data_IF_879265755779
#
_entry.id   IF_879265755779
#
_cell.length_a   1.000
_cell.length_b   1.000
_cell.length_c   1.000
_cell.angle_alpha   90.00
_cell.angle_beta   90.00
_cell.angle_gamma   90.00
#
_symmetry.space_group_name_H-M   'P 1'
#
loop_
_entity.id
_entity.type
_entity.pdbx_description
1 polymer ?
#
# COMPACT_ATOMS: atom_id res chain seq x y z
N UNK A 1 11.89 -4.31 17.78
CA UNK A 1 11.97 -5.51 18.57
C UNK A 1 10.88 -5.85 19.44
N UNK A 2 9.92 -5.67 18.20
CA UNK A 2 8.29 -5.99 18.50
C UNK A 2 7.14 -6.85 18.17
N UNK A 3 7.69 -7.31 17.13
CA UNK A 3 7.16 -8.57 16.59
C UNK A 3 7.59 -10.10 17.13
N UNK A 4 8.46 -10.07 17.51
CA UNK A 4 8.73 -11.48 18.05
C UNK A 4 8.11 -12.01 19.64
N UNK A 5 7.64 -10.11 19.71
CA UNK A 5 6.86 -10.70 21.30
C UNK A 5 5.49 -11.10 21.21
N UNK A 6 4.96 -11.16 20.54
CA UNK A 6 3.22 -11.20 19.99
C UNK A 6 3.03 -12.97 19.61
N UNK A 7 4.33 -13.62 19.23
CA UNK A 7 4.31 -15.43 19.03
C UNK A 7 4.17 -15.90 20.25
N UNK A 8 4.60 -15.05 21.31
CA UNK A 8 5.09 -16.35 22.45
C UNK A 8 4.30 -16.04 23.54
N UNK A 9 3.09 -15.25 23.60
CA UNK A 9 1.94 -15.04 24.54
C UNK A 9 0.57 -15.62 24.63
N UNK A 10 0.60 -17.00 23.25
CA UNK A 10 -1.06 -17.66 23.73
C UNK A 10 -1.84 -17.41 23.09
N UNK A 11 -2.48 -15.79 22.54
CA UNK A 11 -3.01 -15.49 22.07
C UNK A 11 -3.81 -15.82 20.79
N UNK A 12 -3.23 -16.62 20.12
CA UNK A 12 -3.81 -17.27 18.34
C UNK A 12 -4.74 -18.29 18.70
N UNK A 13 -4.92 -18.94 19.92
CA UNK A 13 -5.34 -20.31 19.58
C UNK A 13 -7.12 -19.92 20.39
N UNK A 14 -7.06 -19.05 21.04
CA UNK A 14 -8.15 -18.18 22.01
C UNK A 14 -9.31 -17.49 20.89
N UNK A 15 -8.74 -16.88 20.06
CA UNK A 15 -9.56 -16.03 18.69
C UNK A 15 -10.28 -17.63 18.04
N UNK A 16 -10.23 -18.43 17.58
CA UNK A 16 -10.24 -20.03 16.60
C UNK A 16 -11.35 -20.79 17.67
N UNK A 17 -11.22 -20.51 18.96
CA UNK A 17 -12.48 -21.57 19.53
C UNK A 17 -13.11 -20.34 20.06
N UNK A 18 -13.23 -19.21 20.12
CA UNK A 18 -14.67 -18.43 20.21
C UNK A 18 -15.30 -18.31 19.47
N UNK A 19 -15.11 -18.13 17.80
CA UNK A 19 -15.33 -18.06 16.80
C UNK A 19 -16.40 -18.73 16.52
N UNK A 20 -16.38 -20.41 16.74
CA UNK A 20 -16.64 -21.57 16.23
C UNK A 20 -18.00 -22.01 17.09
N UNK A 21 -17.31 -21.21 18.39
CA UNK A 21 -19.15 -21.80 19.51
C UNK A 21 -19.91 -20.47 18.77
N UNK A 22 -20.02 -19.22 18.38
CA UNK A 22 -20.48 -18.32 18.34
C UNK A 22 -21.76 -18.44 16.83
N UNK A 23 -20.88 -19.29 16.07
CA UNK A 23 -21.50 -19.63 14.75
C UNK A 23 -22.57 -21.36 15.05
N UNK A 24 -22.40 -21.71 15.88
CA UNK A 24 -23.06 -23.01 16.00
C UNK A 24 -24.26 -22.52 17.59
N UNK A 25 -24.00 -21.44 17.98
CA UNK A 25 -25.20 -21.12 18.98
C UNK A 25 -25.94 -20.30 18.56
N UNK A 26 -26.03 -19.92 17.31
CA UNK A 26 -27.02 -19.07 16.46
C UNK A 26 -27.48 -20.47 15.63
N UNK A 27 -28.59 -21.15 15.89
CA UNK A 27 -29.26 -22.09 15.23
C UNK A 27 -29.85 -21.98 13.93
N UNK A 28 -28.40 -21.82 13.14
CA UNK A 28 -28.56 -21.36 11.61
C UNK A 28 -28.21 -23.13 11.33
N UNK A 29 -30.04 -24.07 10.79
CA UNK A 29 -29.85 -24.81 9.75
C UNK A 29 -29.01 -24.17 8.59
N UNK A 30 -27.99 -24.15 7.83
CA UNK A 30 -27.59 -24.46 6.83
C UNK A 30 -28.22 -25.15 5.86
N UNK A 31 -29.36 -25.40 5.88
CA UNK A 31 -30.05 -26.53 4.69
C UNK A 31 -30.24 -25.81 2.87
N UNK A 32 -29.29 -26.57 1.99
CA UNK A 32 -29.71 -26.39 0.77
C UNK A 32 -29.61 -24.96 -0.03
N UNK A 33 -29.00 -24.98 -0.82
CA UNK A 33 -28.43 -24.24 -2.03
C UNK A 33 -28.89 -22.61 -1.82
N UNK A 34 -27.89 -21.68 -1.21
CA UNK A 34 -28.52 -20.19 -1.86
C UNK A 34 -27.10 -20.01 -2.21
N UNK A 35 -26.52 -19.92 -3.75
CA UNK A 35 -25.41 -19.31 -4.00
C UNK A 35 -25.48 -17.85 -4.38
N UNK A 36 -24.54 -17.34 -3.17
CA UNK A 36 -24.48 -15.57 -3.21
C UNK A 36 -24.01 -14.72 -4.48
N UNK A 37 -24.67 -14.97 -5.69
CA UNK A 37 -24.12 -14.25 -6.73
C UNK A 37 -25.43 -13.57 -7.58
N UNK A 38 -25.06 -12.40 -7.09
CA UNK A 38 -26.19 -11.54 -7.98
C UNK A 38 -26.25 -11.62 -9.29
N UNK A 39 -27.40 -12.13 -9.88
CA UNK A 39 -28.10 -12.48 -11.42
C UNK A 39 -28.05 -11.62 -12.13
N UNK A 40 -27.27 -10.51 -12.23
CA UNK A 40 -27.97 -9.00 -12.40
C UNK A 40 -26.55 -7.49 -13.26
N UNK A 41 -25.88 -8.99 -13.11
CA UNK A 41 -24.66 -7.70 -13.67
C UNK A 41 -24.02 -7.89 -15.06
N UNK A 42 -25.03 -6.70 -15.60
CA UNK A 42 -24.77 -5.70 -17.08
C UNK A 42 -24.20 -6.63 -17.73
N UNK A 43 -24.65 -7.10 -19.25
CA UNK A 43 -24.30 -7.61 -20.46
C UNK A 43 -23.74 -6.79 -21.07
N UNK A 44 -23.52 -5.12 -20.63
CA UNK A 44 -22.93 -4.20 -21.34
C UNK A 44 -21.37 -3.75 -20.69
N UNK A 45 -20.87 -5.36 -19.92
CA UNK A 45 -19.53 -5.09 -19.61
C UNK A 45 -18.81 -5.69 -20.16
N UNK A 46 -19.12 -6.97 -20.91
CA UNK A 46 -18.55 -7.18 -21.89
C UNK A 46 -17.83 -6.13 -23.08
N UNK A 47 -18.48 -4.92 -23.39
CA UNK A 47 -17.53 -4.02 -24.55
C UNK A 47 -16.87 -3.12 -23.74
N UNK A 48 -17.28 -2.75 -22.18
CA UNK A 48 -15.94 -2.29 -21.50
C UNK A 48 -14.60 -3.44 -21.27
N UNK A 49 -15.22 -4.71 -21.09
CA UNK A 49 -13.72 -5.25 -20.68
C UNK A 49 -12.92 -5.78 -21.57
N UNK A 50 -13.60 -5.71 -23.03
CA UNK A 50 -12.97 -6.52 -23.94
C UNK A 50 -12.12 -5.15 -24.62
N UNK A 51 -11.64 -3.97 -24.06
CA UNK A 51 -10.62 -3.39 -24.23
C UNK A 51 -9.30 -4.73 -24.32
N UNK A 52 -9.09 -4.81 -25.06
CA UNK A 52 -7.47 -5.61 -25.38
C UNK A 52 -6.27 -4.87 -24.90
N UNK A 53 -6.48 -3.87 -24.54
CA UNK A 53 -5.49 -2.98 -24.64
C UNK A 53 -4.70 -2.99 -23.13
N UNK A 54 -5.22 -3.72 -22.11
CA UNK A 54 -4.78 -4.18 -20.51
C UNK A 54 -4.06 -5.24 -21.07
N UNK A 55 -4.24 -6.66 -21.69
CA UNK A 55 -3.62 -7.42 -21.85
C UNK A 55 -1.85 -7.31 -21.82
N UNK A 56 -1.53 -7.71 -21.23
CA UNK A 56 0.13 -7.76 -20.54
C UNK A 56 0.87 -8.78 -21.90
N UNK A 57 2.29 -8.64 -22.59
CA UNK A 57 2.63 -9.36 -23.52
C UNK A 57 2.65 -10.45 -23.70
N UNK A 58 2.50 -10.83 -24.80
CA UNK A 58 2.54 -12.79 -25.08
C UNK A 58 3.55 -13.07 -24.93
N UNK A 59 3.76 -14.76 -24.67
CA UNK A 59 4.77 -15.26 -24.25
C UNK A 59 5.89 -15.37 -25.18
N UNK A 60 4.84 -15.24 -26.31
CA UNK A 60 5.73 -15.35 -27.42
C UNK A 60 5.09 -14.38 -28.73
N UNK A 61 6.38 -13.52 -28.78
CA UNK A 61 5.87 -11.94 -29.92
C UNK A 61 5.29 -12.17 -30.92
N UNK A 62 3.90 -12.16 -31.21
CA UNK A 62 3.61 -11.70 -32.26
C UNK A 62 3.79 -10.95 -33.30
N UNK A 63 3.47 -11.32 -34.81
CA UNK A 63 3.92 -10.25 -35.12
C UNK A 63 2.60 -9.21 -35.25
N UNK A 64 1.61 -9.34 -34.80
CA UNK A 64 0.71 -8.33 -34.84
C UNK A 64 0.85 -7.55 -32.94
N UNK A 65 1.00 -7.80 -32.27
CA UNK A 65 2.37 -7.49 -31.09
C UNK A 65 3.31 -6.51 -31.16
N UNK A 66 4.33 -7.18 -32.06
CA UNK A 66 5.32 -6.37 -33.04
C UNK A 66 4.72 -4.75 -33.55
N UNK A 67 3.92 -5.08 -34.20
CA UNK A 67 3.37 -3.66 -34.65
C UNK A 67 2.96 -2.78 -33.60
N UNK A 68 2.34 -3.40 -32.80
CA UNK A 68 1.69 -2.83 -31.73
C UNK A 68 2.16 -2.37 -30.52
N UNK A 69 3.95 -2.48 -30.71
CA UNK A 69 4.76 -2.44 -29.59
C UNK A 69 5.57 -1.32 -30.46
N UNK A 70 5.63 -0.78 -31.72
CA UNK A 70 6.26 -0.26 -32.99
C UNK A 70 5.04 0.72 -33.20
N UNK A 71 4.07 0.57 -32.51
CA UNK A 71 3.24 1.96 -32.87
C UNK A 71 2.65 2.16 -34.43
N UNK A 72 2.70 0.97 -35.37
CA UNK A 72 2.82 1.24 -36.85
C UNK A 72 1.21 -0.10 -37.24
N UNK A 73 1.24 0.53 -38.75
CA UNK A 73 0.28 -0.49 -39.34
C UNK A 73 0.84 -1.39 -39.84
N UNK A 74 0.09 -3.11 -39.67
CA UNK A 74 0.46 -4.53 -40.42
C UNK A 74 1.01 -3.62 -42.14
N UNK A 75 0.33 -3.00 -42.56
CA UNK A 75 0.80 -2.72 -44.26
C UNK A 75 2.10 -1.35 -44.41
N UNK A 76 3.10 -1.09 -43.58
CA UNK A 76 4.05 -0.59 -43.03
C UNK A 76 5.11 -1.00 -43.86
N UNK A 77 5.95 0.23 -44.68
CA UNK A 77 6.98 -0.65 -45.33
C UNK A 77 8.12 -0.82 -44.36
N UNK A 78 9.26 -1.50 -44.80
CA UNK A 78 10.48 -1.90 -43.93
C UNK A 78 11.21 -0.90 -43.72
N UNK A 79 11.10 0.51 -44.24
CA UNK A 79 12.00 1.52 -43.78
C UNK A 79 11.83 2.57 -42.66
N UNK A 80 10.27 2.72 -42.36
CA UNK A 80 10.01 3.12 -41.70
C UNK A 80 9.56 2.45 -40.52
N UNK A 81 9.75 0.85 -40.53
CA UNK A 81 9.75 0.16 -39.50
C UNK A 81 11.34 0.29 -38.44
N UNK A 82 12.39 0.16 -39.46
CA UNK A 82 13.67 0.39 -39.11
C UNK A 82 13.83 2.02 -38.64
N UNK A 83 13.32 2.95 -38.80
CA UNK A 83 13.18 3.94 -38.77
C UNK A 83 12.64 4.25 -36.66
N UNK A 84 11.17 3.72 -36.49
CA UNK A 84 10.66 3.81 -35.62
C UNK A 84 11.37 2.77 -34.71
N UNK A 85 11.60 1.62 -35.03
CA UNK A 85 12.62 0.59 -34.05
C UNK A 85 13.96 1.77 -33.87
N UNK A 86 14.50 2.17 -34.33
CA UNK A 86 15.66 2.93 -34.01
C UNK A 86 15.59 4.34 -32.42
N UNK A 87 14.42 4.95 -33.09
CA UNK A 87 13.91 6.18 -32.40
C UNK A 87 13.52 5.52 -30.66
N UNK A 88 12.49 4.24 -30.55
CA UNK A 88 12.61 3.19 -29.81
C UNK A 88 13.59 2.75 -28.97
N UNK A 89 14.82 2.04 -29.47
CA UNK A 89 15.68 1.64 -28.93
C UNK A 89 16.18 3.10 -28.10
N UNK A 90 16.56 4.52 -29.01
CA UNK A 90 17.15 4.98 -28.45
C UNK A 90 16.19 5.74 -27.09
N UNK A 91 15.21 5.83 -26.87
CA UNK A 91 14.36 6.28 -26.14
C UNK A 91 14.30 4.97 -24.78
N UNK A 92 14.42 3.96 -25.15
CA UNK A 92 14.31 2.85 -23.77
C UNK A 92 16.02 2.11 -23.80
N UNK A 93 16.95 3.07 -24.20
CA UNK A 93 18.76 2.91 -24.13
C UNK A 93 18.68 2.36 -22.70
N UNK A 94 19.37 1.13 -22.32
CA UNK A 94 19.97 0.79 -21.11
C UNK A 94 20.55 2.53 -19.94
N UNK A 95 21.33 3.15 -21.04
CA UNK A 95 22.07 4.64 -20.88
C UNK A 95 21.06 5.63 -19.96
N UNK A 96 19.97 5.25 -20.61
CA UNK A 96 18.60 6.28 -20.01
C UNK A 96 18.13 5.78 -18.46
N UNK A 97 18.59 4.66 -18.19
CA UNK A 97 17.76 4.25 -16.89
C UNK A 97 18.82 4.65 -15.51
N UNK A 98 19.79 5.20 -15.71
CA UNK A 98 20.50 5.59 -14.75
C UNK A 98 19.79 7.17 -13.92
N UNK A 99 19.17 7.41 -14.99
CA UNK A 99 18.56 8.95 -14.41
C UNK A 99 17.55 8.52 -13.26
N UNK A 100 16.60 7.51 -13.61
CA UNK A 100 15.59 6.87 -12.69
C UNK A 100 16.73 6.19 -11.24
N UNK A 101 17.35 5.74 -11.21
CA UNK A 101 18.61 5.34 -10.18
C UNK A 101 18.50 6.82 -9.67
N UNK A 102 19.32 8.01 -10.16
CA UNK A 102 19.90 8.64 -9.55
C UNK A 102 19.20 9.95 -8.78
N UNK A 103 17.40 9.66 -10.10
CA UNK A 103 16.56 10.58 -9.19
C UNK A 103 15.95 10.00 -7.70
N UNK A 104 15.95 9.03 -7.50
CA UNK A 104 15.53 7.99 -6.53
C UNK A 104 16.22 8.29 -5.64
N UNK A 105 17.63 8.17 -5.42
CA UNK A 105 18.87 8.62 -4.61
C UNK A 105 18.45 10.02 -4.04
N UNK A 106 18.51 10.91 -5.24
CA UNK A 106 18.42 12.08 -4.79
C UNK A 106 17.08 13.00 -3.84
N UNK A 107 16.01 11.93 -4.27
CA UNK A 107 14.98 12.28 -3.49
C UNK A 107 14.95 11.36 -1.89
N UNK A 108 15.35 9.98 -2.09
CA UNK A 108 16.16 9.45 -0.78
C UNK A 108 16.97 10.41 0.55
N UNK A 109 17.96 11.29 -0.48
CA UNK A 109 18.80 12.22 0.62
C UNK A 109 18.33 13.41 0.96
N UNK A 110 17.17 13.92 -0.08
CA UNK A 110 16.13 14.85 0.50
C UNK A 110 15.09 14.48 2.09
N UNK A 111 14.72 13.47 1.83
CA UNK A 111 14.10 12.61 3.29
C UNK A 111 15.08 12.36 4.36
N UNK A 112 16.28 11.89 4.24
CA UNK A 112 16.88 12.13 4.78
C UNK A 112 17.26 13.01 5.68
N UNK A 113 17.65 14.14 5.25
CA UNK A 113 17.85 16.19 5.55
C UNK A 113 16.62 16.13 6.46
N UNK A 114 15.82 15.61 5.60
CA UNK A 114 14.08 16.60 6.00
C UNK A 114 13.83 15.91 7.94
N UNK A 115 14.23 14.27 7.95
CA UNK A 115 14.03 13.65 8.83
C UNK A 115 14.62 13.95 10.19
N UNK A 116 16.21 14.77 9.87
CA UNK A 116 17.16 14.85 10.50
C UNK A 116 16.62 16.22 11.39
N UNK A 117 16.12 17.25 10.40
CA UNK A 117 15.76 18.47 10.94
C UNK A 117 14.06 18.56 12.05
N UNK A 118 13.90 17.30 11.72
CA UNK A 118 12.77 17.14 12.31
C UNK A 118 12.90 16.13 13.77
N UNK A 119 13.79 15.54 13.97
CA UNK A 119 14.01 15.06 15.07
C UNK A 119 15.20 16.14 15.94
N UNK A 120 15.78 17.30 15.27
CA UNK A 120 15.90 18.14 16.19
C UNK A 120 15.37 18.95 16.86
N UNK A 121 14.53 19.96 15.61
CA UNK A 121 12.93 20.08 16.58
C UNK A 121 12.48 19.52 17.45
N UNK A 122 12.28 18.03 17.43
CA UNK A 122 11.87 17.07 17.94
C UNK A 122 12.35 17.25 20.00
N UNK A 123 13.57 17.63 19.73
CA UNK A 123 14.49 17.43 20.94
C UNK A 123 14.19 18.92 21.53
N UNK A 124 14.61 20.06 20.41
CA UNK A 124 14.31 21.58 21.46
C UNK A 124 12.76 21.65 21.89
N UNK A 125 11.58 20.99 21.26
CA UNK A 125 10.37 20.93 21.85
C UNK A 125 10.46 20.33 23.49
N UNK A 126 10.99 18.85 23.98
CA UNK A 126 11.23 18.14 24.65
C UNK A 126 11.91 18.95 25.61
N UNK A 127 12.81 19.67 25.38
CA UNK A 127 13.67 20.98 26.47
C UNK A 127 12.87 21.96 26.85
N UNK A 128 11.97 22.27 26.04
CA UNK A 128 11.42 23.70 26.71
C UNK A 128 10.04 23.12 26.89
N UNK A 129 9.61 21.76 26.87
CA UNK A 129 8.49 21.32 28.07
C UNK A 129 9.35 20.74 29.43
N UNK A 130 10.62 20.20 28.95
CA UNK A 130 10.80 20.19 29.84
C UNK A 130 11.59 21.24 31.59
N UNK A 131 12.03 21.78 30.64
CA UNK A 131 12.23 23.83 31.51
C UNK A 131 10.65 23.65 32.05
N UNK A 132 9.39 23.77 31.50
CA UNK A 132 8.23 24.38 32.42
C UNK A 132 7.90 23.46 33.28
N UNK A 133 8.37 22.04 33.13
CA UNK A 133 8.44 21.17 34.24
C UNK A 133 9.21 21.17 35.62
N UNK A 134 10.76 21.70 35.26
CA UNK A 134 10.81 22.55 36.03
C UNK A 134 10.75 23.58 36.74
N UNK A 135 10.49 24.56 36.57
CA UNK A 135 9.72 25.36 36.65
C UNK A 135 8.70 25.98 37.79
N UNK A 136 7.70 24.77 37.28
CA UNK A 136 6.92 24.18 38.65
C UNK A 136 6.55 23.35 39.23
N UNK A 137 8.07 24.24 40.65
CA UNK A 137 8.06 23.59 42.10
C UNK A 137 6.24 23.65 42.52
N UNK A 138 5.65 22.79 42.06
CA UNK A 138 4.16 23.28 42.37
C UNK A 138 3.96 22.98 43.60
N UNK A 139 3.72 24.25 44.27
CA UNK A 139 3.16 24.40 45.75
C UNK A 139 1.45 24.30 44.89
N UNK A 140 0.68 23.24 45.46
CA UNK A 140 -0.61 23.54 44.95
C UNK A 140 -1.58 24.05 46.28
N UNK A 141 -1.67 25.35 46.56
CA UNK A 141 -2.43 26.02 47.27
C UNK A 141 -3.48 25.70 46.67
N UNK A 142 -4.33 24.97 47.14
CA UNK A 142 -5.92 24.69 46.71
C UNK A 142 -6.73 25.88 46.89
N UNK A 143 -7.53 25.92 45.69
CA UNK A 143 -8.81 26.51 45.38
C UNK A 143 -8.94 27.55 44.72
N UNK A 144 -8.29 27.71 43.33
CA UNK A 144 -8.42 29.13 42.03
C UNK A 144 -9.03 28.15 41.01
N UNK A 145 -9.78 28.81 40.43
CA UNK A 145 -10.93 28.54 39.09
C UNK A 145 -9.75 28.25 38.43
N UNK A 146 -8.82 29.14 38.15
CA UNK A 146 -8.44 29.20 36.91
C UNK A 146 -7.26 27.83 36.79
N UNK A 147 -6.40 27.44 37.81
CA UNK A 147 -5.71 26.11 37.74
C UNK A 147 -6.73 24.86 37.46
N UNK A 148 -8.05 24.90 37.87
CA UNK A 148 -8.31 23.70 37.19
C UNK A 148 -9.24 23.74 35.29
N UNK A 149 -9.19 25.09 35.30
CA UNK A 149 -9.22 25.60 33.75
C UNK A 149 -8.07 25.25 32.73
N UNK A 150 -7.26 25.82 33.76
CA UNK A 150 -5.52 25.38 32.59
C UNK A 150 -5.09 23.81 32.90
N UNK A 151 -5.57 22.82 33.76
CA UNK A 151 -5.44 21.46 33.71
C UNK A 151 -6.45 20.72 32.68
N UNK A 152 -7.84 21.49 32.64
CA UNK A 152 -8.92 20.81 31.95
C UNK A 152 -8.39 21.43 30.18
N UNK A 153 -7.55 22.36 30.01
CA UNK A 153 -7.09 22.76 28.70
C UNK A 153 -5.78 21.66 28.37
N UNK A 154 -5.14 21.52 29.20
CA UNK A 154 -4.02 19.97 28.90
C UNK A 154 -4.36 18.76 28.88
N UNK A 155 -5.24 18.28 29.74
CA UNK A 155 -6.14 17.42 29.38
C UNK A 155 -7.00 17.22 27.70
N UNK A 156 -7.41 18.56 27.56
CA UNK A 156 -7.80 18.70 25.90
C UNK A 156 -7.19 18.12 24.90
N UNK A 157 -5.61 18.92 24.96
CA UNK A 157 -5.04 18.98 23.90
C UNK A 157 -4.41 17.99 24.11
N UNK A 158 -4.01 16.76 25.35
CA UNK A 158 -3.46 15.71 25.02
C UNK A 158 -4.24 14.88 24.60
N UNK A 159 -5.94 14.61 24.41
CA UNK A 159 -6.74 14.60 23.93
C UNK A 159 -6.17 14.57 22.46
N UNK A 160 -6.35 15.45 21.83
CA UNK A 160 -6.54 15.53 20.77
C UNK A 160 -5.48 14.98 20.04
N UNK A 161 -4.14 15.20 20.28
CA UNK A 161 -2.63 14.66 20.54
C UNK A 161 -2.54 12.95 19.82
N UNK A 162 -4.03 12.32 21.09
CA UNK A 162 -4.08 10.77 20.94
C UNK A 162 -4.29 10.81 19.45
N UNK A 163 -6.15 11.71 19.30
CA UNK A 163 -6.97 11.21 18.44
C UNK A 163 -5.68 11.59 16.91
N UNK A 164 -5.03 12.80 16.75
CA UNK A 164 -4.03 12.54 15.46
C UNK A 164 -3.43 11.06 15.26
N UNK A 165 -2.79 11.27 16.83
CA UNK A 165 -2.17 9.50 16.45
C UNK A 165 -2.71 8.37 15.92
N UNK A 166 -4.20 8.15 16.45
CA UNK A 166 -4.92 7.20 16.11
C UNK A 166 -5.15 6.82 14.44
N UNK A 167 -5.33 7.97 14.01
CA UNK A 167 -5.46 8.52 12.64
C UNK A 167 -4.24 8.40 11.48
N UNK A 168 -3.26 8.93 12.15
CA UNK A 168 -1.85 8.01 11.35
C UNK A 168 -1.23 6.61 11.32
N UNK A 169 -1.82 6.04 12.57
CA UNK A 169 -1.79 4.81 12.55
C UNK A 169 -3.01 4.02 11.63
N UNK A 170 -4.20 4.70 11.66
CA UNK A 170 -4.64 4.34 11.09
C UNK A 170 -4.44 4.46 9.01
N UNK A 171 -3.91 5.70 8.81
CA UNK A 171 -3.45 5.65 7.42
C UNK A 171 -2.24 4.82 7.20
N UNK A 172 -1.63 4.60 7.69
CA UNK A 172 -0.22 3.89 7.91
C UNK A 172 -0.45 2.14 7.72
N UNK A 173 -1.28 1.65 8.66
CA UNK A 173 -2.23 0.42 7.90
C UNK A 173 -2.91 0.45 6.48
N UNK A 174 -3.79 0.88 6.18
CA UNK A 174 -4.41 1.33 4.92
C UNK A 174 -3.44 1.02 4.21
N UNK A 175 -2.21 1.59 3.85
CA UNK A 175 -1.29 1.65 2.55
C UNK A 175 -1.13 0.18 3.13
N UNK A 176 0.35 -0.35 4.19
CA UNK A 176 0.45 -1.49 4.36
C UNK A 176 -0.54 -2.65 3.39
N UNK A 177 -1.73 -2.27 4.36
CA UNK A 177 -2.56 -3.36 3.47
C UNK A 177 -2.36 -3.38 1.69
N UNK A 178 -2.91 -2.42 1.19
CA UNK A 178 -2.76 -1.83 -0.25
C UNK A 178 -1.31 -2.45 -0.85
N UNK A 179 0.11 -2.27 -0.34
CA UNK A 179 0.97 -2.84 -0.92
C UNK A 179 1.45 -4.07 -0.86
N UNK A 180 0.13 -4.75 0.46
CA UNK A 180 0.40 -6.38 0.46
C UNK A 180 -0.67 -6.87 -0.53
N UNK A 181 -1.46 -5.84 -1.20
CA UNK A 181 -2.52 -6.66 -1.53
C UNK A 181 -1.91 -6.73 -3.65
N UNK A 182 -1.46 -5.31 -3.41
CA UNK A 182 -0.30 -5.52 -4.70
C UNK A 182 0.35 -6.48 -5.06
N UNK A 183 1.27 -6.62 -3.95
CA UNK A 183 2.17 -7.63 -4.00
C UNK A 183 1.38 -9.22 -4.14
N UNK A 184 0.82 -9.19 -3.54
CA UNK A 184 -0.68 -10.97 -3.52
C UNK A 184 -0.61 -10.92 -5.26
N UNK A 185 -0.95 -9.83 -5.98
CA UNK A 185 -1.83 -9.58 -7.47
C UNK A 185 -0.59 -9.83 -8.10
N UNK A 186 0.79 -9.27 -7.81
CA UNK A 186 1.74 -9.47 -8.76
C UNK A 186 2.48 -10.96 -8.66
N UNK A 187 2.57 -11.40 -7.35
CA UNK A 187 3.08 -13.35 -7.38
C UNK A 187 1.93 -13.82 -7.88
N UNK A 188 0.82 -13.98 -7.97
CA UNK A 188 -0.67 -14.68 -8.47
C UNK A 188 -0.30 -14.31 -9.96
N UNK A 189 -0.04 -13.35 -10.26
CA UNK A 189 0.07 -13.32 -11.81
C UNK A 189 1.66 -14.08 -12.25
N UNK A 190 2.72 -14.05 -11.43
CA UNK A 190 3.75 -14.70 -11.60
C UNK A 190 3.64 -15.79 -11.61
N UNK A 191 2.76 -17.00 -11.06
CA UNK A 191 2.55 -18.13 -10.52
C UNK A 191 1.85 -18.40 -12.01
N UNK A 192 0.83 -17.83 -11.91
CA UNK A 192 -0.13 -17.86 -13.78
C UNK A 192 0.71 -18.14 -14.70
N UNK A 193 1.83 -16.93 -14.89
CA UNK A 193 2.73 -16.79 -15.97
C UNK A 193 3.52 -18.34 -16.08
N UNK A 194 4.08 -18.72 -14.76
CA UNK A 194 4.41 -19.55 -15.04
C UNK A 194 4.09 -20.96 -15.69
N UNK A 195 2.55 -21.17 -14.74
CA UNK A 195 2.07 -22.55 -15.13
C UNK A 195 1.57 -22.27 -16.93
N UNK A 196 1.27 -21.54 -17.10
CA UNK A 196 1.21 -21.13 -18.65
C UNK A 196 2.09 -21.62 -19.80
N UNK A 197 3.44 -21.12 -19.27
CA UNK A 197 4.97 -21.35 -20.14
C UNK A 197 5.02 -22.87 -19.58
N UNK A 198 4.64 -23.49 -18.26
CA UNK A 198 5.06 -25.13 -18.51
C UNK A 198 3.52 -25.55 -19.22
N UNK A 199 2.47 -25.16 -19.70
CA UNK A 199 1.62 -25.58 -20.30
C UNK A 199 2.00 -25.62 -22.05
N UNK A 200 2.93 -24.44 -22.20
CA UNK A 200 3.20 -24.61 -23.76
C UNK A 200 4.78 -25.01 -24.09
N UNK A 201 5.31 -25.44 -22.83
CA UNK A 201 6.77 -26.65 -22.80
C UNK A 201 6.51 -28.13 -23.05
N UNK A 202 5.40 -28.51 -22.56
CA UNK A 202 4.69 -29.86 -22.52
C UNK A 202 3.77 -30.47 -23.01
N UNK A 203 3.53 -29.20 -24.25
CA UNK A 203 2.01 -29.92 -25.45
C UNK A 203 3.37 -29.64 -26.68
#
# INVERSE_FOLDING_TARGET
MWPVVMLLFGGGVLFVKKGLNYVKNQGIQLNGKRSFFPSGFNKNLNNLFLKNDLKGFERNMSKSEAFKILNINPTTNKEKIREVHKQLMLKNHPDNGDSIIENEKIICEKLTKENEILKEKNSKIQKELLSYIEDNTFIYESDSIEDMNKYKSILISVIDFMDKLKIVDAHMKNETYHLLEELFTCIKEAILKQNDLWYCLFC
#
